data_IF_787938998075
#
_entry.id   IF_787938998075
#
_cell.length_a   1.000
_cell.length_b   1.000
_cell.length_c   1.000
_cell.angle_alpha   90.00
_cell.angle_beta   90.00
_cell.angle_gamma   90.00
#
_symmetry.space_group_name_H-M   'P 1'
#
loop_
_entity.id
_entity.type
_entity.pdbx_description
1 polymer ?
#
# COMPACT_ATOMS: atom_id res chain seq x y z
N UNK A 1 -5.37 -2.43 11.77
CA UNK A 1 -4.48 -2.28 10.47
C UNK A 1 -3.54 -3.07 10.31
N UNK A 2 -3.79 -4.31 9.42
CA UNK A 2 -2.19 -5.03 8.66
C UNK A 2 -2.46 -4.65 7.58
N UNK A 3 -0.78 -4.48 6.96
CA UNK A 3 -0.47 -4.79 5.49
C UNK A 3 -0.64 -6.40 4.71
N UNK A 4 -1.43 -6.39 4.07
CA UNK A 4 -1.33 -8.03 3.15
C UNK A 4 -0.84 -7.82 2.08
N UNK A 5 0.49 -8.63 2.25
CA UNK A 5 1.15 -8.24 0.56
C UNK A 5 0.67 -9.53 -0.29
N UNK A 6 0.17 -9.75 -1.27
CA UNK A 6 -0.06 -10.83 -2.51
C UNK A 6 0.92 -10.76 -3.38
N UNK A 7 2.25 -11.91 -3.02
CA UNK A 7 3.06 -11.95 -3.98
C UNK A 7 2.95 -12.50 -5.32
N UNK A 8 2.00 -12.84 -5.66
CA UNK A 8 1.66 -13.45 -7.32
C UNK A 8 0.73 -11.99 -7.73
N UNK A 9 0.60 -11.23 -7.24
CA UNK A 9 -0.18 -9.94 -8.06
C UNK A 9 1.02 -8.79 -8.32
N UNK A 10 2.19 -9.16 -7.38
CA UNK A 10 3.65 -8.05 -7.93
C UNK A 10 4.20 -8.65 -8.92
N UNK A 11 4.55 -7.12 -9.84
CA UNK A 11 5.03 -7.53 -11.12
C UNK A 11 6.70 -7.85 -10.56
N UNK A 12 7.58 -7.67 -9.68
CA UNK A 12 8.38 -8.71 -9.22
C UNK A 12 8.94 -9.85 -9.15
N UNK A 13 7.40 -10.51 -8.53
CA UNK A 13 7.37 -11.97 -8.38
C UNK A 13 7.29 -12.75 -9.58
N UNK A 14 6.62 -11.97 -10.36
CA UNK A 14 6.00 -12.01 -12.00
C UNK A 14 7.09 -11.99 -12.77
N UNK A 15 7.54 -11.25 -13.11
CA UNK A 15 8.93 -10.87 -13.56
C UNK A 15 10.32 -10.60 -13.12
N UNK A 16 11.52 -11.61 -13.36
CA UNK A 16 12.36 -11.58 -12.72
C UNK A 16 13.26 -10.51 -13.12
N UNK A 17 12.64 -9.66 -14.05
CA UNK A 17 14.07 -8.69 -14.92
C UNK A 17 12.51 -7.23 -14.58
N UNK A 18 11.65 -7.51 -13.36
CA UNK A 18 10.98 -5.84 -13.20
C UNK A 18 11.99 -5.34 -12.63
N UNK A 19 11.92 -3.76 -13.39
CA UNK A 19 12.68 -2.76 -12.26
C UNK A 19 11.69 -1.58 -10.96
N UNK A 20 10.13 -2.42 -10.81
CA UNK A 20 9.21 -1.55 -10.06
C UNK A 20 10.02 -1.52 -9.03
N UNK A 21 9.99 0.33 -8.19
CA UNK A 21 10.50 0.60 -7.12
C UNK A 21 9.89 1.13 -6.02
N UNK A 22 8.78 1.30 -6.92
CA UNK A 22 7.42 2.48 -6.19
C UNK A 22 7.35 2.24 -4.65
N UNK A 23 6.98 1.07 -4.59
CA UNK A 23 6.38 0.67 -2.96
C UNK A 23 7.72 1.19 -1.61
N UNK A 24 9.25 0.64 -2.34
CA UNK A 24 10.29 1.56 -1.88
C UNK A 24 10.55 2.96 -1.82
N UNK A 25 10.33 3.21 -3.12
CA UNK A 25 10.27 4.76 -3.02
C UNK A 25 9.18 5.51 -1.81
N UNK A 26 7.77 5.00 -1.76
CA UNK A 26 6.95 5.86 -0.87
C UNK A 26 7.05 5.43 0.30
N UNK A 27 7.87 4.08 1.19
CA UNK A 27 8.01 3.74 2.47
C UNK A 27 9.34 3.20 2.62
N UNK A 28 10.60 3.79 1.94
CA UNK A 28 12.29 3.39 2.59
C UNK A 28 12.04 3.02 3.90
N UNK A 29 11.85 3.46 4.86
CA UNK A 29 12.26 3.00 5.64
C UNK A 29 11.28 1.25 6.34
N UNK A 30 10.13 1.26 6.04
CA UNK A 30 9.14 0.19 6.37
C UNK A 30 9.73 -1.00 5.01
N UNK A 31 9.48 -0.40 3.79
CA UNK A 31 10.08 -1.62 2.76
C UNK A 31 11.19 -1.59 2.35
N UNK A 32 11.89 -2.68 1.92
CA UNK A 32 13.40 -2.88 1.22
C UNK A 32 13.18 -4.12 0.05
N UNK A 33 14.17 -3.68 -0.84
CA UNK A 33 14.42 -5.08 -2.08
C UNK A 33 15.40 -5.88 -1.23
N UNK A 34 14.98 -6.90 -1.14
CA UNK A 34 15.63 -8.25 -0.69
C UNK A 34 15.29 -9.24 -1.73
N UNK A 35 16.15 -10.23 -2.47
CA UNK A 35 16.45 -11.18 -3.19
C UNK A 35 14.68 -10.81 -4.36
N UNK A 36 15.36 -9.27 -4.77
CA UNK A 36 14.29 -9.41 -6.15
C UNK A 36 12.98 -8.93 -5.51
N UNK A 37 12.27 -9.41 -4.47
CA UNK A 37 11.26 -9.52 -3.93
C UNK A 37 11.29 -8.28 -2.00
N UNK A 38 10.10 -7.51 -2.25
CA UNK A 38 9.36 -6.53 -1.20
C UNK A 38 10.07 -7.35 0.08
N UNK A 39 10.53 -6.76 0.95
CA UNK A 39 10.40 -7.39 2.48
C UNK A 39 10.20 -6.46 2.92
N UNK A 40 10.03 -6.42 4.53
CA UNK A 40 8.94 -5.37 5.48
C UNK A 40 10.02 -5.63 6.56
N UNK A 41 9.99 -4.38 6.90
CA UNK A 41 10.59 -4.09 8.81
C UNK A 41 9.14 -4.84 9.86
N UNK A 42 10.28 -5.32 10.89
CA UNK A 42 9.76 -5.34 11.81
C UNK A 42 8.33 -4.62 12.34
N UNK A 43 7.37 -5.00 12.22
CA UNK A 43 6.13 -3.60 12.83
C UNK A 43 5.19 -2.85 11.23
N UNK A 44 5.68 -3.60 10.35
CA UNK A 44 4.93 -2.49 9.41
C UNK A 44 3.52 -3.14 9.02
N UNK A 45 2.48 -2.02 8.86
CA UNK A 45 1.04 -1.92 8.88
C UNK A 45 1.42 -0.64 8.12
N UNK A 46 0.66 -0.04 8.91
CA UNK A 46 0.22 1.36 8.39
C UNK A 46 1.21 2.19 7.88
N UNK A 47 2.33 2.44 8.31
CA UNK A 47 3.40 2.92 8.55
C UNK A 47 4.04 2.48 6.61
N UNK A 48 3.54 1.66 6.05
CA UNK A 48 3.36 1.03 4.58
C UNK A 48 2.07 1.05 3.60
N UNK A 49 1.05 2.11 4.28
CA UNK A 49 -0.32 2.13 3.43
C UNK A 49 -0.39 3.12 2.08
N UNK A 50 0.85 3.68 2.09
CA UNK A 50 1.14 4.66 0.69
C UNK A 50 1.16 3.09 -0.14
N UNK A 51 1.92 2.43 0.35
CA UNK A 51 1.83 0.90 -0.48
C UNK A 51 0.72 0.63 -1.96
N UNK A 52 -0.19 0.68 -0.87
CA UNK A 52 -2.15 0.38 -1.30
C UNK A 52 -2.24 1.44 -2.68
N UNK A 53 -1.69 2.41 -2.55
CA UNK A 53 -2.06 3.35 -3.58
C UNK A 53 -0.66 3.39 -4.50
N UNK A 54 -0.01 3.35 -4.16
CA UNK A 54 1.06 3.60 -5.85
C UNK A 54 1.16 2.19 -5.88
N UNK A 55 1.09 0.83 -5.78
CA UNK A 55 1.08 -0.13 -5.95
C UNK A 55 0.30 -0.26 -7.32
N UNK A 56 0.99 -0.44 -8.83
CA UNK A 56 0.33 -0.28 -10.03
C UNK A 56 -0.74 -1.54 -10.17
N UNK A 57 -0.28 -2.92 -9.74
CA UNK A 57 -1.10 -4.40 -9.36
C UNK A 57 -1.87 -4.37 -8.09
N UNK A 58 -2.45 -2.99 -7.55
CA UNK A 58 -2.87 -3.48 -6.19
C UNK A 58 -2.53 -4.66 -5.23
N UNK A 59 -0.90 -5.14 -5.40
CA UNK A 59 -0.56 -6.00 -4.57
C UNK A 59 -0.86 -6.10 -3.08
N UNK A 60 -1.33 -4.90 -2.37
CA UNK A 60 -0.53 -4.44 -1.24
C UNK A 60 -2.42 -3.89 -1.14
N UNK A 61 -2.94 -4.70 0.54
CA UNK A 61 -4.25 -4.25 0.81
C UNK A 61 -4.09 -4.01 2.30
N UNK A 62 -4.95 -3.21 3.50
CA UNK A 62 -5.33 -2.78 4.82
C UNK A 62 -6.77 -3.88 4.99
N UNK A 63 -6.16 -4.14 5.77
CA UNK A 63 -7.39 -5.23 6.66
C UNK A 63 -8.19 -4.10 7.13
N UNK A 64 -8.22 -3.11 7.39
CA UNK A 64 -9.41 -2.21 7.86
C UNK A 64 -9.96 -1.08 7.40
N UNK A 65 -9.22 -1.08 5.90
CA UNK A 65 -9.32 -0.14 4.78
C UNK A 65 -9.10 -0.48 3.68
N UNK A 66 -10.17 -0.06 2.58
CA UNK A 66 -10.62 -0.52 1.42
C UNK A 66 -10.40 0.93 0.64
N UNK A 67 -9.95 1.66 -0.36
CA UNK A 67 -9.97 2.64 -1.14
C UNK A 67 -10.78 2.62 -2.06
N UNK A 68 -11.79 2.03 -2.33
CA UNK A 68 -13.03 1.80 -2.87
C UNK A 68 -14.39 2.31 -2.22
N UNK A 69 -14.02 1.82 -1.30
CA UNK A 69 -15.20 2.25 0.20
C UNK A 69 -14.79 2.80 0.36
N UNK A 70 -13.88 3.81 0.92
CA UNK A 70 -13.23 5.27 1.52
C UNK A 70 -14.02 6.25 0.49
N UNK A 71 -13.54 5.85 -1.31
CA UNK A 71 -14.27 6.32 -2.54
C UNK A 71 -15.90 7.09 -2.43
N UNK A 72 -16.25 5.95 -2.01
CA UNK A 72 -17.58 5.75 -2.12
C UNK A 72 -18.37 6.59 -0.86
N UNK A 73 -17.77 6.46 0.29
CA UNK A 73 -18.14 7.06 1.17
C UNK A 73 -17.82 8.35 1.18
N UNK A 74 -16.84 8.78 1.07
CA UNK A 74 -15.93 10.33 0.89
C UNK A 74 -17.23 10.76 -0.25
N UNK A 75 -17.65 10.41 -0.94
CA UNK A 75 -18.66 10.95 -1.93
C UNK A 75 -19.45 11.33 -1.71
N UNK A 76 -20.64 10.45 -0.41
CA UNK A 76 -21.63 10.66 0.02
C UNK A 76 -21.48 11.86 1.54
N UNK A 77 -20.67 11.73 2.05
CA UNK A 77 -20.70 12.22 3.40
C UNK A 77 -20.64 13.61 3.13
N UNK A 78 -20.49 14.60 1.94
CA UNK A 78 -20.38 15.74 1.99
C UNK A 78 -19.45 16.73 2.42
N UNK A 79 -18.45 15.73 3.05
CA UNK A 79 -17.46 16.07 3.67
C UNK A 79 -16.17 16.28 2.51
N UNK A 80 -15.59 17.29 2.24
CA UNK A 80 -14.60 17.73 1.28
C UNK A 80 -13.00 17.73 1.92
N UNK A 81 -12.33 17.19 3.27
CA UNK A 81 -11.73 17.16 3.88
C UNK A 81 -10.86 15.75 3.85
N UNK A 82 -9.81 15.38 2.80
CA UNK A 82 -9.21 14.23 3.27
C UNK A 82 -8.14 14.34 4.10
N UNK A 83 -7.90 13.67 5.09
CA UNK A 83 -6.72 14.33 6.73
C UNK A 83 -6.56 12.81 6.85
N UNK A 84 -5.09 12.80 7.63
CA UNK A 84 -4.88 11.61 7.94
C UNK A 84 -5.72 11.11 9.71
N UNK A 85 -5.57 12.62 10.04
CA UNK A 85 -6.42 12.59 11.64
C UNK A 85 -7.90 12.14 11.67
N UNK A 86 -8.34 12.02 10.25
CA UNK A 86 -10.02 11.73 10.16
C UNK A 86 -10.53 10.52 9.48
N UNK A 87 -9.90 10.56 8.44
CA UNK A 87 -10.00 9.61 7.53
C UNK A 87 -9.70 8.68 6.75
N UNK A 88 -8.15 8.80 6.23
CA UNK A 88 -7.37 7.82 5.24
C UNK A 88 -5.77 7.48 6.56
N UNK A 89 -5.97 6.29 6.67
CA UNK A 89 -4.44 5.88 6.72
C UNK A 89 -3.29 6.08 6.42
N UNK A 90 -2.47 6.85 7.55
CA UNK A 90 -0.78 7.60 7.14
C UNK A 90 -0.23 7.15 8.38
#
# INVERSE_FOLDING_TARGET
MKLHFDVASCVRAVSKFSQCTKCVDVCPESIQIVEHLPNFALSTGVEASACVGVCPTEAFSLSDFSTTEFFFSFLESKVRLISPKINVPC
#
